data_IF_586565460158
#
_entry.id   IF_586565460158
#
_cell.length_a   1.000
_cell.length_b   1.000
_cell.length_c   1.000
_cell.angle_alpha   90.00
_cell.angle_beta   90.00
_cell.angle_gamma   90.00
#
_symmetry.space_group_name_H-M   'P 1'
#
loop_
_entity.id
_entity.type
_entity.pdbx_description
1 polymer ?
#
# COMPACT_ATOMS: atom_id res chain seq x y z
N UNK A 1 24.12 6.53 -11.11
CA UNK A 1 23.90 6.14 -9.91
C UNK A 1 23.38 4.56 -10.16
N UNK A 2 23.66 3.47 -9.40
CA UNK A 2 22.61 2.50 -10.00
C UNK A 2 21.80 2.11 -9.43
N UNK A 3 20.87 0.93 -9.78
CA UNK A 3 19.39 0.99 -9.17
C UNK A 3 19.28 0.94 -8.16
N UNK A 4 20.78 0.47 -7.36
CA UNK A 4 20.41 0.10 -5.66
C UNK A 4 20.87 1.49 -4.98
N UNK A 5 21.67 2.22 -5.50
CA UNK A 5 22.20 3.65 -5.29
C UNK A 5 20.75 4.59 -5.23
N UNK A 6 19.98 4.47 -6.41
CA UNK A 6 18.65 5.22 -7.04
C UNK A 6 17.86 4.76 -6.07
N UNK A 7 17.66 3.57 -5.63
CA UNK A 7 16.72 3.35 -5.10
C UNK A 7 16.75 4.08 -3.47
N UNK A 8 18.27 3.53 -2.77
CA UNK A 8 18.44 3.88 -1.45
C UNK A 8 18.44 5.61 -1.42
N UNK A 9 18.42 6.48 -2.46
CA UNK A 9 18.44 7.81 -2.28
C UNK A 9 16.97 7.80 -2.68
N UNK A 10 15.41 7.73 -3.62
CA UNK A 10 14.67 7.66 -2.95
C UNK A 10 13.77 7.49 -1.53
N UNK A 11 14.85 6.15 -0.95
CA UNK A 11 14.11 5.87 0.27
C UNK A 11 14.63 7.00 1.21
N UNK A 12 15.65 7.37 0.96
CA UNK A 12 16.40 8.42 1.80
C UNK A 12 15.07 9.83 1.59
N UNK A 13 14.71 10.11 0.59
CA UNK A 13 14.18 11.50 0.34
C UNK A 13 13.25 11.38 0.46
N UNK A 14 12.33 10.48 0.71
CA UNK A 14 10.94 10.14 1.12
C UNK A 14 10.68 9.94 2.65
N UNK A 15 11.68 9.13 3.03
CA UNK A 15 11.82 9.89 4.79
C UNK A 15 11.49 10.97 5.32
N UNK A 16 12.71 11.68 4.53
CA UNK A 16 12.76 12.98 5.05
C UNK A 16 11.86 13.87 5.27
N UNK A 17 10.90 13.86 3.75
CA UNK A 17 9.54 14.40 3.48
C UNK A 17 8.26 13.97 4.88
N UNK A 18 8.76 12.58 4.94
CA UNK A 18 7.42 11.92 5.70
C UNK A 18 7.73 12.56 7.09
N UNK A 19 9.10 12.70 8.00
CA UNK A 19 9.26 13.16 9.09
C UNK A 19 8.94 14.56 8.98
N UNK A 20 9.06 15.34 7.91
CA UNK A 20 8.51 17.09 7.92
C UNK A 20 6.91 16.85 8.23
N UNK A 21 6.06 15.90 7.96
CA UNK A 21 4.67 15.83 8.13
C UNK A 21 4.17 15.37 9.12
N UNK A 22 3.28 16.81 10.00
CA UNK A 22 2.25 16.66 11.19
C UNK A 22 1.42 15.61 11.08
N UNK A 23 1.69 15.75 12.60
CA UNK A 23 0.65 14.86 12.45
C UNK A 23 -1.44 15.18 12.08
N UNK A 24 -1.25 15.98 12.40
CA UNK A 24 -2.71 16.76 11.69
C UNK A 24 -2.98 16.46 10.21
N UNK A 25 -1.47 16.83 9.57
CA UNK A 25 -1.62 16.54 8.22
C UNK A 25 -1.66 14.67 7.93
N UNK A 26 -0.96 13.86 8.38
CA UNK A 26 -1.04 12.96 8.34
C UNK A 26 -2.19 12.66 8.23
N UNK A 27 -3.57 12.47 9.33
CA UNK A 27 -4.57 12.28 10.27
C UNK A 27 -5.37 12.76 8.65
N UNK A 28 -5.62 14.14 8.50
CA UNK A 28 -6.19 14.76 7.19
C UNK A 28 -6.19 13.82 5.83
N UNK A 29 -4.81 13.54 5.29
CA UNK A 29 -4.78 12.86 4.15
C UNK A 29 -4.61 11.66 4.08
N UNK A 30 -4.92 11.06 5.38
CA UNK A 30 -5.20 9.36 5.89
C UNK A 30 -6.91 9.42 5.73
N UNK A 31 -7.51 10.54 6.28
CA UNK A 31 -9.11 10.24 5.85
C UNK A 31 -9.17 10.56 4.60
N UNK A 32 -8.64 11.88 3.57
CA UNK A 32 -9.06 11.58 2.09
C UNK A 32 -8.68 10.39 1.59
N UNK A 33 -7.50 9.69 1.73
CA UNK A 33 -7.60 8.22 1.18
C UNK A 33 -8.67 7.22 1.38
N UNK A 34 -8.51 7.33 2.81
CA UNK A 34 -9.94 6.14 3.10
C UNK A 34 -11.17 6.45 2.50
N UNK A 35 -11.43 8.14 2.47
CA UNK A 35 -12.41 8.32 1.68
C UNK A 35 -12.64 7.72 0.41
N UNK A 36 -11.71 8.19 -0.73
CA UNK A 36 -11.42 7.30 -2.10
C UNK A 36 -11.83 6.09 -2.21
N UNK A 37 -10.92 5.60 -0.83
CA UNK A 37 -11.44 3.58 -1.24
C UNK A 37 -12.20 3.73 -1.25
N UNK A 38 -13.18 4.11 0.35
CA UNK A 38 -14.02 3.63 0.13
C UNK A 38 -15.72 3.96 -1.30
N UNK A 39 -15.54 4.81 -2.31
CA UNK A 39 -16.50 4.85 -2.91
C UNK A 39 -15.72 4.32 -4.38
N UNK A 40 -14.77 3.30 -3.82
CA UNK A 40 -14.20 2.50 -4.70
C UNK A 40 -15.44 1.30 -5.45
N UNK A 41 -15.86 1.03 -6.36
CA UNK A 41 -16.54 -0.30 -6.64
C UNK A 41 -15.97 -1.50 -6.31
N UNK A 42 -14.66 -1.70 -6.91
CA UNK A 42 -13.54 -3.20 -5.98
C UNK A 42 -13.40 -3.14 -4.73
N UNK A 43 -13.31 -1.97 -3.73
CA UNK A 43 -13.83 -2.21 -2.43
C UNK A 43 -15.00 -2.60 -1.83
N UNK A 44 -15.99 -1.98 -2.51
CA UNK A 44 -17.58 -2.87 -2.12
C UNK A 44 -17.43 -3.76 -2.47
N UNK A 45 -17.20 -4.65 -3.32
CA UNK A 45 -17.50 -6.15 -3.99
C UNK A 45 -16.62 -6.63 -3.40
N UNK A 46 -15.65 -6.56 -2.58
CA UNK A 46 -14.59 -7.38 -2.26
C UNK A 46 -15.12 -8.11 -0.87
N UNK A 47 -15.13 -9.56 -1.31
CA UNK A 47 -15.25 -10.70 0.03
C UNK A 47 -14.25 -10.54 1.16
N UNK A 48 -13.03 -10.92 0.60
CA UNK A 48 -11.90 -11.24 0.88
C UNK A 48 -10.74 -9.85 0.97
N UNK A 49 -10.68 -9.24 1.94
CA UNK A 49 -9.56 -8.21 2.07
C UNK A 49 -8.67 -8.49 2.87
N UNK A 50 -7.51 -8.22 2.14
CA UNK A 50 -5.77 -8.22 3.36
C UNK A 50 -5.85 -6.42 2.98
N UNK A 51 -5.70 -6.07 4.73
CA UNK A 51 -5.01 -5.12 5.19
C UNK A 51 -3.96 -5.14 6.00
N UNK A 52 -3.19 -3.96 6.45
CA UNK A 52 -2.14 -4.04 7.11
C UNK A 52 -2.07 -3.34 8.43
N UNK A 53 -1.11 -3.43 9.20
CA UNK A 53 -1.50 -2.79 10.43
C UNK A 53 -0.12 -1.59 10.16
N UNK A 54 -0.74 -0.01 9.71
CA UNK A 54 0.13 0.90 9.41
C UNK A 54 1.36 1.38 10.28
N UNK A 55 2.73 1.84 9.95
CA UNK A 55 3.52 1.76 10.64
C UNK A 55 3.47 3.93 10.72
N UNK A 56 4.28 4.55 11.39
CA UNK A 56 3.94 5.56 11.62
C UNK A 56 4.06 6.41 10.24
N UNK A 57 4.73 6.03 9.42
CA UNK A 57 5.05 6.97 8.28
C UNK A 57 4.04 5.84 6.95
N UNK A 58 3.34 5.86 7.75
CA UNK A 58 2.25 4.85 6.38
C UNK A 58 0.31 5.75 6.95
N UNK A 59 -0.16 5.93 5.67
CA UNK A 59 -1.52 6.13 5.68
C UNK A 59 -2.45 5.41 7.13
N UNK A 60 -2.99 6.01 7.95
CA UNK A 60 -3.77 5.52 8.76
C UNK A 60 -5.06 5.31 8.38
N UNK A 61 -5.09 3.55 8.60
CA UNK A 61 -6.58 3.21 7.26
C UNK A 61 -7.57 2.41 8.48
N UNK A 62 -8.02 2.82 9.13
CA UNK A 62 -8.76 2.87 10.57
C UNK A 62 -10.00 2.41 9.84
N UNK A 63 -10.68 3.86 9.06
CA UNK A 63 -11.97 3.94 8.93
C UNK A 63 -12.00 2.58 7.56
N UNK A 64 -11.31 1.90 7.14
CA UNK A 64 -11.63 1.05 6.13
C UNK A 64 -11.13 -0.23 6.77
N UNK A 65 -10.52 -0.32 7.75
CA UNK A 65 -10.80 -1.89 8.98
C UNK A 65 -12.36 -1.64 9.64
N UNK A 66 -12.67 -0.58 9.74
CA UNK A 66 -13.96 -0.57 10.81
C UNK A 66 -15.08 -0.75 9.50
N UNK A 67 -15.02 -0.46 8.13
CA UNK A 67 -15.96 -0.14 7.04
C UNK A 67 -15.98 -1.86 6.97
N UNK A 68 -14.98 -2.84 6.65
CA UNK A 68 -15.41 -4.11 6.58
C UNK A 68 -15.43 -4.62 8.17
N UNK A 69 -15.29 -4.53 9.32
CA UNK A 69 -16.40 -4.99 10.54
C UNK A 69 -17.14 -4.56 10.36
N UNK A 70 -18.38 -3.76 9.77
CA UNK A 70 -19.65 -3.14 9.68
C UNK A 70 -20.14 -3.95 8.65
N UNK A 71 -19.79 -4.28 7.42
CA UNK A 71 -20.04 -5.15 6.18
C UNK A 71 -20.07 -6.56 6.68
N UNK A 72 -19.31 -7.01 7.58
CA UNK A 72 -18.99 -8.26 7.82
C UNK A 72 -18.32 -9.02 6.57
N UNK A 73 -17.10 -7.85 6.10
CA UNK A 73 -16.15 -8.56 5.21
C UNK A 73 -15.29 -9.09 5.97
N UNK A 74 -14.71 -10.35 5.28
CA UNK A 74 -13.89 -11.15 6.22
C UNK A 74 -12.36 -10.11 4.91
N UNK A 75 -11.85 -9.70 6.90
CA UNK A 75 -10.28 -8.87 6.49
C UNK A 75 -8.99 -9.41 7.16
N UNK A 76 -8.22 -9.71 6.46
CA UNK A 76 -6.83 -10.41 6.79
C UNK A 76 -5.66 -9.38 7.33
N UNK A 77 -5.10 -9.18 8.23
CA UNK A 77 -4.21 -8.14 8.63
C UNK A 77 -2.83 -8.92 8.94
N UNK A 78 -1.86 -7.53 7.88
CA UNK A 78 -0.42 -7.93 8.16
C UNK A 78 0.22 -7.05 8.85
N UNK A 79 1.00 -7.53 10.48
CA UNK A 79 0.81 -6.94 11.48
C UNK A 79 2.41 -6.23 11.07
N UNK A 80 2.30 -5.05 11.56
CA UNK A 80 3.16 -4.20 11.99
C UNK A 80 5.13 -4.86 11.52
N UNK A 81 5.39 -5.66 12.00
CA UNK A 81 6.46 -6.50 11.85
C UNK A 81 6.84 -7.82 11.64
N UNK A 82 6.09 -7.90 10.42
CA UNK A 82 5.74 -9.18 9.94
C UNK A 82 7.15 -8.64 8.60
N UNK A 83 8.01 -9.90 8.20
CA UNK A 83 8.84 -10.47 7.81
C UNK A 83 9.02 -11.19 7.04
N UNK A 84 8.17 -12.29 6.34
CA UNK A 84 8.20 -12.94 6.11
C UNK A 84 6.49 -13.69 6.33
N UNK A 85 6.26 -14.76 5.26
CA UNK A 85 4.66 -15.53 5.17
C UNK A 85 4.64 -15.96 6.47
N UNK A 86 5.05 -16.83 7.05
CA UNK A 86 5.38 -17.27 8.57
C UNK A 86 4.62 -16.44 9.36
N UNK A 87 4.94 -15.26 9.45
CA UNK A 87 4.17 -14.22 10.63
C UNK A 87 2.70 -14.04 10.64
N UNK A 88 2.27 -14.15 9.55
CA UNK A 88 0.62 -14.36 9.48
C UNK A 88 0.14 -15.34 8.22
N UNK A 89 -1.18 -15.85 8.10
CA UNK A 89 -1.47 -16.46 7.15
C UNK A 89 -2.54 -15.27 6.35
N UNK A 90 -2.43 -15.88 5.00
CA UNK A 90 -3.16 -15.48 4.25
C UNK A 90 -4.40 -16.90 3.41
N UNK A 91 -5.67 -16.00 3.77
CA UNK A 91 -6.59 -17.07 2.62
C UNK A 91 -6.67 -17.16 1.34
N UNK A 92 -6.66 -18.78 0.67
CA UNK A 92 -6.98 -18.33 -0.88
C UNK A 92 -8.02 -17.45 -1.32
N UNK A 93 -7.95 -17.70 -2.13
CA UNK A 93 -8.73 -16.40 -3.28
C UNK A 93 -8.89 -15.23 -2.51
N UNK A 94 -7.70 -14.58 -2.19
CA UNK A 94 -7.92 -13.22 -2.18
C UNK A 94 -8.59 -12.10 -2.65
N UNK A 95 -9.28 -11.17 -3.05
CA UNK A 95 -10.16 -10.64 -3.86
C UNK A 95 -9.24 -9.17 -3.83
N UNK A 96 -9.26 -8.93 -2.96
CA UNK A 96 -8.33 -7.36 -2.99
C UNK A 96 -7.43 -7.19 -1.77
N UNK A 97 -6.09 -6.55 -2.11
CA UNK A 97 -5.38 -6.29 -1.16
C UNK A 97 -4.69 -4.82 -1.11
N UNK A 98 -4.52 -4.26 0.22
CA UNK A 98 -3.88 -3.09 0.25
C UNK A 98 -2.38 -3.12 0.49
N UNK A 99 -2.21 -2.41 -0.50
CA UNK A 99 -0.29 -2.46 -0.62
C UNK A 99 -0.14 -1.20 0.11
N UNK A 100 1.16 -1.22 1.22
CA UNK A 100 1.70 0.25 1.64
C UNK A 100 3.50 -0.11 0.56
N UNK A 101 3.42 1.17 0.45
CA UNK A 101 5.31 1.29 0.21
C UNK A 101 5.70 2.69 0.25
N UNK A 102 7.09 2.47 0.50
CA UNK A 102 7.82 3.77 0.62
C UNK A 102 7.87 4.68 -0.72
N UNK A 103 7.27 4.21 -2.60
CA UNK A 103 7.07 5.50 -3.24
C UNK A 103 6.24 4.58 -4.30
N UNK A 104 5.60 4.77 -5.28
CA UNK A 104 4.94 4.55 -6.23
C UNK A 104 5.45 5.51 -7.33
N UNK A 105 5.38 4.86 -8.92
CA UNK A 105 5.42 5.50 -9.65
C UNK A 105 3.86 5.92 -10.60
N UNK A 106 4.62 6.95 -11.29
CA UNK A 106 2.68 7.35 -12.01
C UNK A 106 2.35 5.83 -12.84
N UNK A 107 3.08 5.20 -13.29
CA UNK A 107 2.58 3.62 -14.15
C UNK A 107 2.30 2.63 -12.79
N UNK A 108 2.26 3.38 -11.34
CA UNK A 108 1.78 2.34 -10.60
C UNK A 108 2.86 1.17 -10.42
N UNK A 109 4.05 1.63 -10.64
CA UNK A 109 5.08 0.23 -9.53
C UNK A 109 5.53 0.96 -8.43
N UNK A 110 5.97 0.18 -7.54
CA UNK A 110 5.80 0.08 -6.38
C UNK A 110 7.30 0.31 -5.64
N UNK A 111 8.32 0.93 -4.97
CA UNK A 111 9.22 0.74 -3.74
C UNK A 111 8.77 0.62 -2.91
N UNK A 112 9.29 -0.67 -2.11
CA UNK A 112 9.29 -1.09 -0.90
C UNK A 112 10.35 -0.86 0.18
N UNK A 113 10.75 -1.19 0.89
CA UNK A 113 11.29 -0.95 1.89
C UNK A 113 12.58 -1.89 2.05
N UNK A 114 12.78 -2.35 1.41
CA UNK A 114 13.77 -3.70 0.79
C UNK A 114 13.76 -4.91 1.65
N UNK A 115 12.53 -5.47 2.05
CA UNK A 115 12.26 -7.11 2.98
C UNK A 115 11.91 -7.90 1.42
N UNK A 116 11.41 -7.51 0.55
CA UNK A 116 10.90 -8.23 -0.29
C UNK A 116 9.30 -8.69 0.40
N UNK A 117 9.04 -8.44 1.38
CA UNK A 117 7.56 -9.32 1.54
C UNK A 117 6.68 -8.88 0.63
N UNK A 118 6.33 -7.56 0.36
CA UNK A 118 4.85 -7.30 -0.43
C UNK A 118 5.17 -7.66 -1.82
N UNK A 119 6.41 -7.94 -2.15
CA UNK A 119 6.77 -8.25 -3.97
C UNK A 119 6.51 -10.09 -3.41
N UNK A 120 6.68 -10.63 -2.62
CA UNK A 120 6.53 -12.16 -2.92
C UNK A 120 5.02 -12.08 -2.97
N UNK A 121 4.02 -11.54 -1.63
CA UNK A 121 2.43 -12.21 -1.49
C UNK A 121 2.35 -11.59 -3.29
N UNK A 122 2.56 -10.66 -3.73
CA UNK A 122 1.89 -10.11 -4.62
C UNK A 122 2.35 -11.08 -5.82
N UNK A 123 3.46 -11.65 -5.62
CA UNK A 123 3.98 -12.38 -7.19
C UNK A 123 2.92 -13.96 -6.77
N UNK A 124 2.64 -14.17 -5.44
CA UNK A 124 2.24 -15.39 -4.96
C UNK A 124 1.13 -15.36 -4.38
N UNK A 125 0.90 -15.59 -3.10
CA UNK A 125 -0.89 -15.64 -2.37
C UNK A 125 -1.41 -14.58 -2.95
N UNK A 126 -1.30 -13.66 -3.23
CA UNK A 126 -2.49 -12.23 -3.32
C UNK A 126 -2.17 -11.86 -4.99
N UNK A 127 -1.44 -13.09 -6.20
CA UNK A 127 -1.22 -12.77 -6.86
C UNK A 127 -2.49 -12.58 -7.65
N UNK A 128 -3.89 -12.79 -7.98
CA UNK A 128 -5.24 -12.63 -8.18
C UNK A 128 -5.77 -11.50 -7.81
N UNK A 129 -5.65 -11.24 -6.46
CA UNK A 129 -6.02 -10.06 -6.02
C UNK A 129 -5.82 -9.07 -6.60
N UNK A 130 -6.94 -7.93 -6.35
CA UNK A 130 -6.77 -6.36 -7.18
C UNK A 130 -6.28 -5.90 -6.15
N UNK A 131 -4.79 -5.40 -6.40
CA UNK A 131 -3.71 -4.57 -5.99
C UNK A 131 -3.84 -2.92 -5.96
N UNK A 132 -3.77 -2.47 -4.30
CA UNK A 132 -4.21 -1.42 -4.15
C UNK A 132 -3.36 -0.42 -3.18
N UNK A 133 -2.37 0.01 -4.20
CA UNK A 133 -1.21 1.12 -3.48
C UNK A 133 -1.49 2.15 -2.69
N UNK A 134 -1.66 2.57 -1.17
CA UNK A 134 -2.18 3.74 -0.48
C UNK A 134 -0.90 4.21 -0.40
N UNK A 135 -0.84 5.51 -0.47
CA UNK A 135 0.60 6.63 -0.32
C UNK A 135 0.10 7.97 0.41
N UNK A 136 0.85 8.94 0.97
CA UNK A 136 0.86 10.16 0.37
C UNK A 136 0.55 10.88 -0.83
N UNK A 137 0.30 11.54 -1.31
CA UNK A 137 0.43 12.50 -2.70
C UNK A 137 2.32 12.72 -3.00
N UNK A 138 3.19 13.32 -2.00
CA UNK A 138 4.30 13.18 -2.79
C UNK A 138 5.35 11.82 -2.77
N UNK A 139 4.63 10.64 -2.28
CA UNK A 139 5.27 9.54 -2.53
C UNK A 139 5.13 9.02 -4.03
N UNK A 140 4.41 9.72 -5.02
CA UNK A 140 4.02 9.61 -6.23
C UNK A 140 5.07 10.03 -6.75
N UNK A 141 6.24 9.49 -8.07
CA UNK A 141 6.93 9.80 -8.21
C UNK A 141 7.45 9.49 -10.10
N UNK A 142 7.61 10.49 -10.83
CA UNK A 142 7.98 10.29 -12.15
C UNK A 142 7.94 8.49 -12.67
N UNK A 143 9.45 8.26 -12.14
CA UNK A 143 9.44 7.16 -12.33
C UNK A 143 10.33 6.29 -11.03
N UNK A 144 10.59 5.14 -11.31
CA UNK A 144 11.65 4.51 -9.78
C UNK A 144 12.48 3.31 -10.65
N UNK A 145 13.57 3.05 -10.35
CA UNK A 145 14.34 1.86 -11.24
C UNK A 145 13.07 0.57 -11.01
N UNK A 146 12.99 -0.41 -11.83
CA UNK A 146 12.23 -1.38 -12.16
C UNK A 146 13.41 -2.37 -12.53
N UNK A 147 12.53 -3.27 -11.91
CA UNK A 147 13.50 -4.91 -11.94
C UNK A 147 11.91 -5.85 -13.00
N UNK A 148 12.60 -6.82 -13.45
CA UNK A 148 11.42 -7.51 -14.41
C UNK A 148 10.14 -8.12 -13.56
N UNK A 149 10.48 -8.73 -12.55
CA UNK A 149 9.88 -9.67 -11.80
C UNK A 149 8.96 -8.41 -10.52
N UNK A 150 8.83 -7.00 -10.31
CA UNK A 150 7.74 -6.19 -10.08
C UNK A 150 7.02 -6.39 -10.78
N UNK A 151 5.76 -5.80 -9.75
CA UNK A 151 4.16 -5.91 -9.41
C UNK A 151 3.78 -4.61 -9.63
N UNK A 152 2.89 -4.74 -10.99
CA UNK A 152 1.87 -3.05 -10.94
C UNK A 152 0.82 -3.12 -10.02
N UNK A 153 0.30 -2.01 -9.50
CA UNK A 153 -0.49 -1.82 -8.75
C UNK A 153 -1.83 -1.95 -10.18
N UNK A 154 -3.02 -2.27 -9.33
CA UNK A 154 -4.05 -2.12 -10.61
C UNK A 154 -4.63 -0.32 -10.01
N UNK A 155 -4.54 0.01 -8.54
CA UNK A 155 -4.68 1.23 -8.59
C UNK A 155 -3.61 2.15 -7.55
N UNK A 156 -3.38 3.01 -7.33
CA UNK A 156 -2.58 3.75 -6.24
C UNK A 156 -3.65 5.20 -6.04
N UNK A 157 -4.23 4.62 -4.81
CA UNK A 157 -4.88 5.91 -3.77
C UNK A 157 -3.81 7.00 -3.43
N UNK A 158 -3.89 8.17 -3.49
CA UNK A 158 -3.45 9.00 -2.46
C UNK A 158 -4.74 10.02 -2.18
N UNK A 159 -3.84 10.99 -1.18
CA UNK A 159 -4.66 12.40 -0.36
C UNK A 159 -5.13 13.30 -2.00
N UNK A 160 -5.08 13.17 -2.99
CA UNK A 160 -5.21 14.17 -3.93
C UNK A 160 -5.64 13.18 -5.27
N UNK A 161 -5.65 11.76 -5.53
CA UNK A 161 -6.17 11.42 -6.68
C UNK A 161 -6.16 9.71 -6.69
N UNK A 162 -6.89 9.07 -7.52
CA UNK A 162 -6.58 7.53 -7.78
C UNK A 162 -5.97 8.10 -8.97
N UNK A 163 -4.89 6.67 -9.07
CA UNK A 163 -3.91 6.26 -11.07
C UNK A 163 -4.83 5.28 -10.85
N UNK A 164 -5.14 4.73 -11.86
CA UNK A 164 -5.40 3.24 -12.19
C UNK A 164 -5.06 2.94 -13.66
#
# INVERSE_FOLDING_TARGET
LNPIEQKAAIRAEIQRRLREMTAEERQEYSDEICERVLEMSQWAEAQKVVIFSSLPSEPIITPLKLDCEARKVSSFNIPQNARSEADFRLPEAVDLILVPGVAFSKDRHRLGRGGGLFDRLLAGPAAKAYKLGLCFSFQVLDGIPMESHNVVMDAVVTNRAIAT
#
